data_IF_881627326343
#
_entry.id   IF_881627326343
#
_cell.length_a   1.000
_cell.length_b   1.000
_cell.length_c   1.000
_cell.angle_alpha   90.00
_cell.angle_beta   90.00
_cell.angle_gamma   90.00
#
_symmetry.space_group_name_H-M   'P 1'
#
loop_
_entity.id
_entity.type
_entity.pdbx_description
1 polymer ?
#
# COMPACT_ATOMS: atom_id res chain seq x y z
N UNK A 1 -50.17 17.47 19.46
CA UNK A 1 -49.95 16.89 20.38
C UNK A 1 -48.20 16.39 20.61
N UNK A 2 -47.60 16.49 21.57
CA UNK A 2 -46.85 15.51 22.36
C UNK A 2 -45.35 15.74 21.51
N UNK A 3 -45.05 17.11 21.00
CA UNK A 3 -43.19 17.31 21.52
C UNK A 3 -42.82 16.83 22.78
N UNK A 4 -41.66 16.09 22.67
CA UNK A 4 -40.86 15.85 23.77
C UNK A 4 -39.32 16.48 23.63
N UNK A 5 -38.68 17.39 24.14
CA UNK A 5 -37.20 17.65 24.16
C UNK A 5 -36.10 16.71 24.65
N UNK A 6 -35.46 16.20 23.65
CA UNK A 6 -33.80 15.87 24.81
C UNK A 6 -32.92 17.00 25.07
N UNK A 7 -33.03 16.19 26.66
CA UNK A 7 -31.69 17.26 27.38
C UNK A 7 -30.36 17.54 26.86
N UNK A 8 -29.37 18.67 26.91
CA UNK A 8 -28.58 19.16 26.23
C UNK A 8 -27.31 18.42 27.36
N UNK A 9 -26.65 17.67 26.79
CA UNK A 9 -25.15 16.61 27.26
C UNK A 9 -23.83 17.58 27.06
N UNK A 10 -23.77 18.27 28.35
CA UNK A 10 -22.63 18.57 28.22
C UNK A 10 -20.62 17.86 28.13
N UNK A 11 -20.16 18.65 27.12
CA UNK A 11 -18.87 18.67 26.87
C UNK A 11 -17.98 18.63 28.21
N UNK A 12 -17.15 17.45 28.67
CA UNK A 12 -16.33 17.42 29.60
C UNK A 12 -15.04 17.28 28.76
N UNK A 13 -13.70 18.35 29.10
CA UNK A 13 -12.26 18.55 28.80
C UNK A 13 -11.77 17.26 28.83
N UNK A 14 -10.77 17.06 27.79
CA UNK A 14 -9.46 16.13 27.62
C UNK A 14 -8.57 15.28 28.15
N UNK A 15 -8.28 14.55 28.11
CA UNK A 15 -7.08 13.98 27.45
C UNK A 15 -6.23 13.43 29.53
N UNK A 16 -6.38 12.42 30.04
CA UNK A 16 -5.59 11.89 30.63
C UNK A 16 -5.77 10.01 30.50
N UNK A 17 -5.82 9.30 29.64
CA UNK A 17 -5.36 7.91 29.71
C UNK A 17 -3.93 7.60 28.96
N UNK A 18 -2.64 7.48 29.85
CA UNK A 18 -1.58 6.60 30.27
C UNK A 18 -1.39 6.68 31.32
N UNK A 19 -2.38 5.31 31.74
CA UNK A 19 -1.83 4.93 33.29
C UNK A 19 -3.34 3.69 33.43
N UNK A 20 -3.18 2.49 32.79
CA UNK A 20 -3.79 1.54 33.19
C UNK A 20 -2.72 0.15 32.86
N UNK A 21 -1.68 0.31 33.50
CA UNK A 21 -0.95 -1.29 33.90
C UNK A 21 0.51 -0.72 34.80
N UNK A 22 0.22 -0.78 35.82
CA UNK A 22 1.45 -0.53 36.84
C UNK A 22 0.62 -0.55 38.26
N UNK A 23 -0.38 -1.36 38.44
CA UNK A 23 -0.59 -1.16 39.76
C UNK A 23 -1.00 -3.10 40.68
N UNK A 24 0.10 -4.04 40.20
CA UNK A 24 0.06 -5.17 40.91
C UNK A 24 1.71 -5.12 41.82
N UNK A 25 2.35 -3.98 42.09
CA UNK A 25 3.00 -3.84 42.83
C UNK A 25 3.17 -2.92 43.73
N UNK A 26 1.76 -2.95 44.54
CA UNK A 26 2.70 -1.71 45.77
C UNK A 26 1.58 -2.68 47.06
N UNK A 27 1.99 -3.27 47.60
CA UNK A 27 1.43 -3.69 48.93
C UNK A 27 3.39 -4.49 49.43
N UNK A 28 3.47 -3.65 50.93
CA UNK A 28 4.65 -3.87 51.59
C UNK A 28 5.77 -3.65 51.15
N UNK A 29 6.08 -1.77 51.31
CA UNK A 29 7.40 -1.53 51.79
C UNK A 29 6.44 -0.36 52.91
N UNK A 30 6.49 0.26 53.99
CA UNK A 30 7.91 0.01 54.73
C UNK A 30 7.11 0.56 56.33
N UNK A 31 7.51 0.07 57.48
CA UNK A 31 8.75 0.96 58.05
C UNK A 31 9.52 -0.86 58.77
N UNK A 32 10.72 -0.65 58.83
CA UNK A 32 11.45 -1.43 59.71
C UNK A 32 13.33 -0.57 59.35
N UNK A 33 13.66 0.09 59.67
CA UNK A 33 15.12 1.10 60.20
C UNK A 33 14.91 1.95 61.14
N UNK A 34 14.88 2.01 62.61
CA UNK A 34 15.69 2.56 63.40
C UNK A 34 15.46 1.69 64.93
N UNK A 35 16.43 1.31 65.10
CA UNK A 35 17.04 1.19 66.66
C UNK A 35 17.95 0.30 66.85
N UNK A 36 19.61 0.29 66.33
CA UNK A 36 20.41 0.28 67.32
C UNK A 36 21.93 0.56 67.56
N UNK A 37 21.29 0.85 68.84
CA UNK A 37 22.16 1.65 69.91
C UNK A 37 22.13 1.09 71.06
N UNK A 38 23.44 0.42 71.94
CA UNK A 38 23.21 -0.66 72.90
C UNK A 38 22.98 0.34 74.33
N UNK A 39 23.22 0.16 75.91
CA UNK A 39 23.42 -1.30 76.03
C UNK A 39 23.38 -1.96 77.09
N UNK A 40 23.50 -2.90 77.99
CA UNK A 40 23.45 -3.62 78.98
C UNK A 40 23.05 -3.45 80.85
N UNK A 41 22.22 -3.87 80.55
CA UNK A 41 22.31 -4.29 82.20
C UNK A 41 20.87 -5.37 82.99
N UNK A 42 21.08 -6.14 83.19
CA UNK A 42 20.64 -6.85 84.70
C UNK A 42 21.45 -8.26 85.10
N UNK A 43 22.23 -8.33 86.04
CA UNK A 43 22.49 -9.19 87.01
C UNK A 43 20.86 -10.05 87.39
N UNK A 44 21.10 -11.26 88.10
CA UNK A 44 22.25 -12.27 88.51
C UNK A 44 21.35 -13.59 89.12
N UNK A 45 22.25 -14.92 89.03
CA UNK A 45 21.90 -16.12 89.64
C UNK A 45 21.24 -16.54 89.12
N UNK A 46 21.84 -18.44 88.65
CA UNK A 46 22.82 -19.17 89.14
C UNK A 46 22.63 -20.43 88.83
N UNK A 47 23.95 -20.99 89.33
CA UNK A 47 24.16 -22.60 89.20
C UNK A 47 24.57 -23.25 87.79
N UNK A 48 25.64 -23.20 87.26
CA UNK A 48 26.36 -24.39 86.74
C UNK A 48 25.73 -25.31 85.56
N UNK A 49 26.23 -24.88 84.59
CA UNK A 49 26.58 -26.38 83.51
C UNK A 49 27.71 -25.91 82.37
N UNK A 50 28.45 -25.62 83.28
CA UNK A 50 30.29 -25.52 82.98
C UNK A 50 30.28 -26.92 81.77
N UNK A 51 30.49 -27.25 80.79
CA UNK A 51 30.61 -27.86 79.62
C UNK A 51 29.30 -28.69 78.38
N UNK A 52 28.80 -27.77 78.03
CA UNK A 52 27.71 -27.93 76.96
C UNK A 52 27.33 -27.23 76.07
N UNK A 53 28.06 -26.10 75.99
CA UNK A 53 27.43 -24.67 75.14
C UNK A 53 27.76 -25.07 73.62
N UNK A 54 28.48 -26.17 73.52
CA UNK A 54 29.70 -26.03 71.62
C UNK A 54 28.94 -26.53 70.98
N UNK A 55 28.36 -27.81 71.73
CA UNK A 55 27.11 -28.77 70.56
C UNK A 55 25.61 -28.15 70.35
N UNK A 56 25.08 -27.31 71.19
CA UNK A 56 23.99 -26.74 70.98
C UNK A 56 23.54 -25.36 70.37
N UNK A 57 25.44 -24.54 70.02
CA UNK A 57 25.69 -23.75 69.02
C UNK A 57 25.93 -24.16 67.94
N UNK A 58 26.51 -25.72 67.36
CA UNK A 58 26.50 -26.28 66.12
C UNK A 58 25.06 -27.06 65.96
N UNK A 59 24.10 -27.22 66.46
CA UNK A 59 22.76 -27.77 66.23
C UNK A 59 22.21 -26.70 65.89
N UNK A 60 22.23 -25.31 66.28
CA UNK A 60 21.50 -24.30 66.10
C UNK A 60 21.83 -24.00 64.52
N UNK A 61 22.93 -23.78 64.50
CA UNK A 61 23.91 -23.35 62.67
C UNK A 61 23.83 -24.82 62.43
N UNK A 62 23.71 -25.84 62.20
CA UNK A 62 22.68 -26.87 61.49
C UNK A 62 21.63 -26.79 60.94
N UNK A 63 20.34 -26.60 61.83
CA UNK A 63 18.92 -26.19 61.87
C UNK A 63 19.01 -24.96 60.84
N UNK A 64 20.00 -23.58 60.80
CA UNK A 64 19.95 -22.52 60.00
C UNK A 64 20.24 -23.21 59.04
N UNK A 65 21.37 -24.11 58.58
CA UNK A 65 21.33 -24.26 57.35
C UNK A 65 20.77 -25.09 57.06
N UNK A 66 19.97 -26.14 57.20
CA UNK A 66 18.41 -26.99 56.85
C UNK A 66 17.87 -26.11 56.61
N UNK A 67 17.27 -24.73 57.05
CA UNK A 67 16.34 -24.06 57.05
C UNK A 67 16.79 -23.04 55.26
N UNK A 68 18.01 -22.62 55.52
CA UNK A 68 18.04 -21.87 54.42
C UNK A 68 18.26 -22.92 53.16
N UNK A 69 18.69 -23.45 53.61
CA UNK A 69 18.59 -24.91 52.37
C UNK A 69 17.53 -25.14 51.39
N UNK A 70 16.43 -25.36 52.58
CA UNK A 70 14.60 -25.27 52.42
C UNK A 70 14.26 -24.18 51.08
N UNK A 71 14.61 -22.63 51.94
CA UNK A 71 14.25 -21.86 51.38
C UNK A 71 15.00 -21.42 49.88
N UNK A 72 16.13 -22.14 49.62
CA UNK A 72 16.73 -21.82 47.99
C UNK A 72 16.36 -23.19 47.38
N UNK A 73 15.58 -24.45 47.92
CA UNK A 73 14.66 -25.58 46.89
C UNK A 73 13.51 -24.77 46.61
N UNK A 74 12.61 -24.16 47.59
CA UNK A 74 11.15 -23.42 47.36
C UNK A 74 11.90 -22.22 46.08
N UNK A 75 12.53 -21.62 46.13
CA UNK A 75 12.79 -20.24 45.63
C UNK A 75 13.31 -21.30 44.11
N UNK A 76 13.96 -21.92 43.97
CA UNK A 76 14.19 -22.60 43.05
C UNK A 76 13.10 -23.41 41.85
N UNK A 77 12.17 -24.00 43.09
CA UNK A 77 10.81 -24.21 42.19
C UNK A 77 10.00 -23.70 41.73
N UNK A 78 10.03 -22.54 42.26
CA UNK A 78 8.70 -21.28 42.26
C UNK A 78 9.92 -20.84 40.76
N UNK A 79 10.73 -20.33 40.72
CA UNK A 79 10.95 -19.81 39.31
C UNK A 79 11.59 -20.88 38.28
N UNK A 80 11.23 -22.07 38.48
CA UNK A 80 10.79 -23.33 37.55
C UNK A 80 9.58 -23.33 36.95
N UNK A 81 8.52 -22.88 38.06
CA UNK A 81 7.47 -23.04 37.24
C UNK A 81 7.27 -21.64 36.42
N UNK A 82 7.58 -20.53 36.88
CA UNK A 82 7.39 -19.43 36.17
C UNK A 82 8.30 -19.43 34.80
N UNK A 83 8.65 -19.96 34.78
CA UNK A 83 9.90 -20.00 33.09
C UNK A 83 9.10 -21.43 32.51
N UNK A 84 8.74 -22.37 32.95
CA UNK A 84 7.47 -23.44 32.08
C UNK A 84 6.29 -22.47 31.25
N UNK A 85 5.67 -21.31 32.67
CA UNK A 85 4.30 -21.24 31.33
C UNK A 85 4.96 -20.11 30.58
N UNK A 86 6.16 -19.38 30.82
CA UNK A 86 7.21 -18.73 29.69
C UNK A 86 7.59 -19.56 28.23
N UNK A 87 8.05 -20.80 28.60
CA UNK A 87 8.32 -21.54 27.47
C UNK A 87 7.26 -22.23 26.95
N UNK A 88 5.75 -22.75 27.67
CA UNK A 88 4.39 -22.72 27.09
C UNK A 88 4.14 -21.66 26.33
N UNK A 89 4.58 -20.47 26.40
CA UNK A 89 3.64 -19.57 25.77
C UNK A 89 5.02 -19.21 24.39
N UNK A 90 5.99 -19.23 24.63
CA UNK A 90 6.53 -19.26 23.16
C UNK A 90 6.47 -20.30 22.48
N UNK A 91 6.67 -21.57 23.11
CA UNK A 91 5.74 -22.82 22.36
C UNK A 91 4.52 -22.92 21.50
N UNK A 92 3.69 -22.12 22.28
CA UNK A 92 2.16 -22.35 21.94
C UNK A 92 2.05 -21.38 20.38
N UNK A 93 3.22 -20.47 19.99
CA UNK A 93 3.23 -19.00 18.85
C UNK A 93 3.78 -19.18 18.35
N UNK A 94 5.44 -20.17 18.68
CA UNK A 94 6.93 -19.69 17.78
C UNK A 94 7.21 -21.46 17.34
N UNK A 95 7.22 -21.53 16.02
CA UNK A 95 7.77 -22.97 15.97
C UNK A 95 9.37 -22.90 15.09
N UNK A 96 10.23 -21.93 15.49
CA UNK A 96 11.63 -21.53 14.80
C UNK A 96 13.00 -22.53 15.74
N UNK A 97 13.59 -22.89 14.80
CA UNK A 97 14.69 -23.43 15.25
C UNK A 97 15.25 -22.58 16.94
N UNK A 98 15.14 -21.56 16.94
CA UNK A 98 15.32 -20.85 18.28
C UNK A 98 14.34 -21.25 19.38
N UNK A 99 12.91 -21.20 19.14
CA UNK A 99 12.19 -21.23 20.10
C UNK A 99 12.27 -23.38 20.32
N UNK A 100 12.25 -23.83 19.30
CA UNK A 100 12.89 -25.49 19.89
C UNK A 100 14.02 -25.45 20.67
N UNK A 101 15.50 -24.83 20.10
CA UNK A 101 15.93 -24.95 21.08
C UNK A 101 16.09 -24.13 22.66
N UNK A 102 15.44 -23.81 22.49
CA UNK A 102 14.73 -23.09 24.47
C UNK A 102 13.75 -24.01 25.42
N UNK A 103 13.14 -24.50 24.18
CA UNK A 103 12.59 -26.47 24.95
C UNK A 103 13.69 -26.88 25.19
N UNK A 104 14.75 -27.01 24.56
CA UNK A 104 15.95 -28.47 24.82
C UNK A 104 16.72 -27.79 25.97
N UNK A 105 17.10 -26.25 25.86
CA UNK A 105 17.54 -26.03 27.04
C UNK A 105 17.25 -25.73 28.25
N UNK A 106 16.18 -25.57 28.12
CA UNK A 106 14.88 -25.81 29.39
C UNK A 106 15.05 -27.04 29.75
N UNK A 107 14.57 -27.89 29.08
CA UNK A 107 14.44 -29.56 29.38
C UNK A 107 15.94 -30.06 30.44
N UNK A 108 17.41 -29.58 29.55
CA UNK A 108 18.37 -30.15 29.72
C UNK A 108 19.02 -29.25 31.46
N UNK A 109 18.02 -28.30 31.79
CA UNK A 109 18.05 -27.33 33.06
C UNK A 109 17.11 -27.98 34.03
N UNK A 110 16.06 -28.59 33.52
CA UNK A 110 15.18 -29.24 34.47
C UNK A 110 16.20 -30.57 34.82
N UNK A 111 16.42 -31.33 34.24
CA UNK A 111 17.40 -32.28 34.91
C UNK A 111 18.45 -32.09 35.81
N UNK A 112 19.17 -31.35 35.74
CA UNK A 112 20.17 -30.57 36.74
C UNK A 112 19.35 -29.87 37.63
N UNK A 113 17.99 -29.39 37.63
CA UNK A 113 17.60 -28.97 38.94
C UNK A 113 17.34 -30.12 39.99
N UNK A 114 16.95 -31.06 39.00
CA UNK A 114 16.33 -32.64 39.66
C UNK A 114 16.87 -33.05 40.16
N UNK A 115 18.84 -32.78 39.35
CA UNK A 115 20.24 -33.28 40.25
C UNK A 115 20.16 -32.87 41.90
N UNK A 116 19.99 -31.50 41.62
CA UNK A 116 20.28 -30.19 42.63
C UNK A 116 19.81 -30.67 43.83
N UNK A 117 18.06 -31.06 43.93
CA UNK A 117 17.08 -31.62 44.14
C UNK A 117 16.88 -32.72 45.15
N UNK A 118 17.40 -33.88 44.23
CA UNK A 118 18.25 -34.76 45.09
C UNK A 118 18.85 -34.77 46.10
N UNK A 119 19.92 -33.85 45.86
CA UNK A 119 21.48 -34.09 46.77
C UNK A 119 20.83 -33.51 48.32
N UNK A 120 19.65 -32.37 48.09
CA UNK A 120 19.40 -31.91 48.82
C UNK A 120 18.52 -32.51 49.39
N UNK A 121 17.58 -33.11 49.27
CA UNK A 121 16.79 -33.97 49.80
C UNK A 121 17.22 -35.38 50.59
N UNK A 122 18.55 -36.00 49.96
CA UNK A 122 19.96 -36.63 50.76
C UNK A 122 20.07 -36.39 51.72
N UNK A 123 20.75 -34.96 51.46
CA UNK A 123 21.61 -34.25 52.55
C UNK A 123 20.59 -33.72 54.02
N UNK A 124 18.89 -33.70 53.53
CA UNK A 124 18.10 -33.32 54.65
C UNK A 124 17.57 -35.18 55.14
N UNK A 125 17.74 -35.79 54.31
CA UNK A 125 16.89 -37.28 54.65
C UNK A 125 17.74 -38.00 55.68
N UNK A 126 19.11 -37.54 55.21
CA UNK A 126 20.89 -38.48 56.07
C UNK A 126 20.78 -37.34 57.45
N UNK A 127 20.31 -36.47 57.84
CA UNK A 127 20.51 -36.21 58.93
C UNK A 127 19.11 -35.73 60.06
N UNK A 128 18.91 -36.39 61.31
CA UNK A 128 18.01 -36.31 62.61
C UNK A 128 18.49 -35.25 62.86
N UNK A 129 18.42 -34.04 62.64
CA UNK A 129 18.71 -33.16 63.80
C UNK A 129 17.79 -33.17 64.99
N UNK A 130 16.94 -33.24 65.18
CA UNK A 130 16.04 -33.56 66.21
C UNK A 130 16.37 -34.33 67.19
N UNK A 131 17.74 -35.08 67.25
CA UNK A 131 17.72 -36.64 68.46
C UNK A 131 18.42 -35.30 69.53
N UNK A 132 18.06 -35.50 70.28
CA UNK A 132 18.40 -35.75 71.58
C UNK A 132 19.85 -36.12 72.19
N UNK A 133 20.62 -36.58 71.42
CA UNK A 133 22.04 -36.93 71.63
C UNK A 133 22.61 -37.02 70.63
N UNK A 134 22.88 -36.03 69.69
CA UNK A 134 23.53 -35.65 68.08
C UNK A 134 24.80 -35.28 69.37
N UNK A 135 25.85 -35.83 68.27
CA UNK A 135 27.38 -35.26 68.97
C UNK A 135 27.62 -34.04 67.95
N UNK A 136 28.41 -33.27 68.21
CA UNK A 136 28.90 -32.04 67.60
C UNK A 136 29.21 -32.13 66.17
N UNK A 137 29.94 -33.40 66.07
CA UNK A 137 30.19 -33.54 65.06
C UNK A 137 29.91 -34.08 63.71
N UNK A 138 28.48 -34.59 63.98
CA UNK A 138 27.39 -35.20 63.35
C UNK A 138 26.77 -33.52 62.81
N UNK A 139 26.41 -32.69 63.50
CA UNK A 139 25.77 -31.44 63.91
C UNK A 139 26.62 -30.75 62.77
N UNK A 140 28.20 -30.73 63.06
CA UNK A 140 29.02 -29.86 62.02
C UNK A 140 29.06 -30.72 60.68
N UNK A 141 28.79 -31.87 60.64
CA UNK A 141 28.98 -32.55 59.12
C UNK A 141 27.66 -32.37 58.13
N UNK A 142 26.52 -32.47 58.97
CA UNK A 142 25.20 -31.93 58.59
C UNK A 142 25.25 -30.18 58.37
N UNK A 143 25.60 -29.18 58.88
CA UNK A 143 25.94 -28.12 58.57
C UNK A 143 26.71 -27.99 56.74
N UNK A 144 27.64 -28.93 57.13
CA UNK A 144 28.58 -28.71 55.40
C UNK A 144 27.97 -28.97 54.60
N UNK A 145 27.61 -30.60 54.65
CA UNK A 145 26.47 -31.22 53.35
C UNK A 145 25.09 -30.17 53.19
N UNK A 146 24.69 -29.63 53.85
CA UNK A 146 23.13 -28.52 54.06
C UNK A 146 23.81 -27.47 53.24
N UNK A 147 24.68 -26.86 53.86
CA UNK A 147 25.28 -25.33 53.09
C UNK A 147 25.34 -26.14 51.92
N UNK A 148 26.26 -27.15 51.57
CA UNK A 148 26.62 -27.52 50.11
C UNK A 148 25.30 -27.73 49.31
N UNK A 149 24.47 -28.31 49.90
CA UNK A 149 23.31 -28.27 48.81
C UNK A 149 22.44 -27.31 48.65
N UNK A 150 22.43 -26.39 49.31
CA UNK A 150 21.97 -24.62 49.42
C UNK A 150 22.85 -24.22 48.35
N UNK A 151 24.04 -24.79 48.19
CA UNK A 151 24.96 -23.67 47.28
C UNK A 151 24.63 -24.50 45.99
N UNK A 152 24.73 -25.55 45.78
CA UNK A 152 24.53 -26.16 44.37
C UNK A 152 23.06 -25.97 44.51
N UNK A 153 21.54 -25.60 44.70
CA UNK A 153 20.86 -25.31 44.74
C UNK A 153 20.54 -23.46 44.27
N UNK A 154 21.16 -22.97 44.79
CA UNK A 154 21.51 -21.09 44.48
C UNK A 154 22.13 -21.36 42.83
N UNK A 155 23.26 -21.70 42.92
CA UNK A 155 23.88 -22.37 41.54
C UNK A 155 23.03 -22.79 40.09
N UNK A 156 22.08 -23.58 40.74
CA UNK A 156 21.53 -24.03 39.59
C UNK A 156 20.04 -23.14 38.95
N UNK A 157 19.51 -22.16 40.04
CA UNK A 157 18.96 -21.28 40.30
C UNK A 157 19.31 -19.76 38.97
N UNK A 158 20.43 -19.51 39.87
CA UNK A 158 21.31 -18.74 38.78
C UNK A 158 21.40 -18.51 37.36
N UNK A 159 21.46 -19.62 37.10
CA UNK A 159 21.74 -20.46 35.43
C UNK A 159 19.97 -20.17 35.05
N UNK A 160 19.29 -20.93 36.00
CA UNK A 160 17.64 -20.80 35.24
C UNK A 160 17.33 -19.46 35.07
N UNK A 161 17.78 -18.61 35.94
CA UNK A 161 17.48 -17.20 36.06
C UNK A 161 18.32 -16.59 34.66
N UNK A 162 19.26 -16.49 34.29
CA UNK A 162 19.99 -16.70 33.17
C UNK A 162 19.13 -17.05 31.72
N UNK A 163 18.80 -18.22 32.12
CA UNK A 163 17.96 -18.85 30.79
C UNK A 163 16.91 -17.66 30.75
N UNK A 164 16.18 -17.26 31.85
CA UNK A 164 14.91 -16.91 32.26
C UNK A 164 14.97 -15.25 30.79
N UNK A 165 16.13 -14.57 31.87
CA UNK A 165 16.24 -13.28 30.78
C UNK A 165 16.71 -13.69 29.10
N UNK A 166 17.56 -14.51 28.98
CA UNK A 166 17.95 -15.05 27.79
C UNK A 166 16.65 -14.93 26.80
N UNK A 167 15.28 -15.52 26.91
CA UNK A 167 14.14 -16.03 26.40
C UNK A 167 13.44 -14.35 26.47
N UNK A 168 13.62 -13.26 26.76
CA UNK A 168 12.73 -12.15 26.73
C UNK A 168 12.91 -11.76 25.57
N UNK A 169 13.42 -11.75 24.06
CA UNK A 169 13.26 -11.06 22.82
C UNK A 169 12.30 -12.58 21.95
N UNK A 170 12.34 -13.94 22.25
CA UNK A 170 11.09 -15.12 22.26
C UNK A 170 9.67 -14.67 22.48
N UNK A 171 9.36 -14.33 23.96
CA UNK A 171 8.86 -13.60 24.61
C UNK A 171 7.54 -12.45 24.34
N UNK A 172 8.32 -11.71 24.25
CA UNK A 172 8.12 -10.40 23.37
C UNK A 172 7.38 -10.92 21.91
N UNK A 173 7.89 -11.41 20.69
CA UNK A 173 7.97 -11.67 19.61
C UNK A 173 6.52 -12.71 20.01
N UNK A 174 6.80 -13.59 20.71
CA UNK A 174 5.11 -14.28 21.07
C UNK A 174 3.91 -13.34 22.02
N UNK A 175 3.83 -13.00 22.79
CA UNK A 175 3.37 -11.21 23.14
C UNK A 175 2.80 -10.79 21.99
N UNK A 176 3.65 -10.49 21.09
CA UNK A 176 2.96 -9.16 20.08
C UNK A 176 2.39 -9.62 19.12
N UNK A 177 2.55 -11.71 18.75
CA UNK A 177 1.54 -11.98 17.87
C UNK A 177 0.08 -12.38 18.72
N UNK A 178 0.45 -13.11 19.81
CA UNK A 178 -1.11 -13.00 20.64
C UNK A 178 -1.81 -11.81 20.80
N UNK A 179 -1.70 -10.72 20.98
CA UNK A 179 -2.03 -9.33 20.93
C UNK A 179 -2.63 -8.94 19.31
N UNK A 180 -1.58 -9.08 18.30
CA UNK A 180 -2.42 -9.22 17.05
C UNK A 180 -3.58 -10.50 16.12
N UNK A 181 -3.63 -11.64 17.40
CA UNK A 181 -4.74 -12.45 16.70
C UNK A 181 -5.90 -11.86 16.43
N UNK A 182 -6.46 -11.48 17.26
CA UNK A 182 -8.10 -11.31 17.52
C UNK A 182 -8.42 -9.93 16.48
N UNK A 183 -7.73 -8.96 16.94
CA UNK A 183 -7.42 -8.10 15.55
C UNK A 183 -7.58 -8.46 14.16
N UNK A 184 -6.42 -9.24 14.16
CA UNK A 184 -6.55 -10.22 12.64
C UNK A 184 -7.90 -10.82 12.39
N UNK A 185 -8.01 -11.72 12.74
CA UNK A 185 -8.97 -12.62 12.79
C UNK A 185 -10.44 -11.52 12.09
N UNK A 186 -11.00 -10.57 13.26
CA UNK A 186 -12.13 -9.85 13.23
C UNK A 186 -11.88 -8.97 12.27
N UNK A 187 -10.68 -8.41 11.39
CA UNK A 187 -10.74 -7.88 10.20
C UNK A 187 -10.83 -8.38 9.13
N UNK A 188 -10.54 -9.99 9.12
CA UNK A 188 -10.71 -10.65 7.96
C UNK A 188 -12.34 -10.79 7.98
N UNK A 189 -13.14 -10.94 9.01
CA UNK A 189 -14.71 -11.32 9.40
C UNK A 189 -15.29 -10.37 8.70
N UNK A 190 -15.18 -9.05 9.25
CA UNK A 190 -15.67 -7.82 8.64
C UNK A 190 -15.63 -7.77 7.05
N UNK A 191 -14.16 -7.73 6.66
CA UNK A 191 -13.63 -7.94 5.27
C UNK A 191 -14.76 -8.71 4.54
N UNK A 192 -15.01 -10.17 5.16
CA UNK A 192 -15.84 -10.60 4.08
C UNK A 192 -17.23 -10.44 4.08
N UNK A 193 -17.81 -9.42 5.27
CA UNK A 193 -19.03 -8.82 5.71
C UNK A 193 -19.07 -8.05 4.19
N UNK A 194 -17.89 -6.86 4.07
CA UNK A 194 -18.26 -5.78 3.57
C UNK A 194 -18.10 -6.40 1.98
N UNK A 195 -17.48 -7.35 1.80
CA UNK A 195 -17.28 -8.17 0.66
C UNK A 195 -18.78 -8.70 -0.41
N UNK A 196 -19.37 -8.98 0.52
CA UNK A 196 -20.86 -9.85 0.23
C UNK A 196 -21.84 -8.73 0.14
N UNK A 197 -21.48 -7.85 1.01
CA UNK A 197 -22.50 -6.27 1.02
C UNK A 197 -21.91 -5.62 -0.13
N UNK A 198 -21.38 -5.57 -0.84
CA UNK A 198 -20.70 -5.02 -1.86
C UNK A 198 -21.60 -5.75 -3.34
N UNK A 199 -21.50 -6.98 -3.22
CA UNK A 199 -22.08 -7.75 -4.17
C UNK A 199 -23.12 -7.51 -4.39
N UNK A 200 -24.16 -8.00 -3.42
CA UNK A 200 -25.23 -7.35 -3.47
C UNK A 200 -26.04 -5.77 -3.67
N UNK A 201 -25.43 -5.23 -3.13
CA UNK A 201 -25.39 -3.71 -3.90
C UNK A 201 -25.15 -4.02 -5.48
N UNK A 202 -24.23 -4.80 -6.08
CA UNK A 202 -23.98 -4.64 -7.25
C UNK A 202 -25.39 -5.69 -8.20
N UNK A 203 -25.69 -6.50 -7.34
CA UNK A 203 -27.00 -7.09 -7.84
C UNK A 203 -28.22 -6.55 -7.83
N UNK A 204 -28.04 -5.56 -6.90
CA UNK A 204 -29.23 -4.36 -6.69
C UNK A 204 -29.66 -3.62 -8.04
N UNK A 205 -28.22 -3.22 -8.89
CA UNK A 205 -27.92 -2.91 -9.87
C UNK A 205 -28.55 -3.49 -10.93
N UNK A 206 -28.68 -4.59 -10.77
CA UNK A 206 -28.92 -5.83 -12.47
C UNK A 206 -27.45 -5.90 -12.93
N UNK A 207 -26.24 -5.67 -12.18
CA UNK A 207 -25.09 -6.16 -12.98
C UNK A 207 -24.50 -7.59 -12.23
N UNK A 208 -23.68 -8.06 -12.96
CA UNK A 208 -23.49 -9.38 -12.80
C UNK A 208 -21.96 -9.10 -11.99
N UNK A 209 -21.65 -9.77 -11.67
CA UNK A 209 -20.32 -10.43 -10.25
C UNK A 209 -20.21 -11.71 -10.50
N UNK A 210 -20.92 -12.88 -11.25
CA UNK A 210 -20.72 -13.94 -11.08
C UNK A 210 -18.98 -14.74 -10.63
N UNK A 211 -18.03 -13.49 -11.17
CA UNK A 211 -16.58 -14.12 -10.59
C UNK A 211 -16.08 -13.38 -9.65
N UNK A 212 -16.44 -12.49 -9.21
CA UNK A 212 -15.83 -11.86 -7.82
C UNK A 212 -17.46 -12.40 -6.93
N UNK A 213 -17.93 -13.47 -6.93
CA UNK A 213 -18.86 -14.48 -6.33
C UNK A 213 -18.05 -15.14 -6.15
N UNK A 214 -17.73 -15.79 -7.02
CA UNK A 214 -17.22 -17.25 -6.79
C UNK A 214 -15.51 -16.98 -6.01
N UNK A 215 -15.00 -16.31 -5.98
CA UNK A 215 -13.81 -15.69 -5.64
C UNK A 215 -13.91 -15.50 -4.09
N UNK A 216 -14.90 -14.82 -3.97
CA UNK A 216 -15.64 -14.57 -2.52
C UNK A 216 -16.09 -16.12 -1.76
N UNK A 217 -16.88 -16.78 -2.61
CA UNK A 217 -17.10 -18.03 -1.96
C UNK A 217 -15.84 -19.20 -1.89
N UNK A 218 -14.97 -19.15 -2.52
CA UNK A 218 -13.89 -19.82 -2.43
C UNK A 218 -13.19 -19.30 -1.26
N UNK A 219 -13.05 -18.18 -0.33
CA UNK A 219 -13.13 -17.73 0.69
C UNK A 219 -13.46 -18.40 1.91
N UNK A 220 -14.45 -18.86 1.85
CA UNK A 220 -15.48 -20.00 2.91
C UNK A 220 -14.94 -20.78 3.81
N UNK A 221 -14.03 -21.79 3.03
CA UNK A 221 -13.00 -22.76 3.71
C UNK A 221 -11.64 -22.05 4.82
N UNK A 222 -11.59 -21.13 4.05
CA UNK A 222 -10.65 -20.02 5.33
C UNK A 222 -11.25 -19.59 6.31
N UNK A 223 -12.74 -19.07 6.16
CA UNK A 223 -13.20 -18.73 7.45
C UNK A 223 -13.49 -19.73 8.06
N UNK A 224 -13.72 -20.79 7.81
CA UNK A 224 -14.29 -22.11 8.70
C UNK A 224 -12.91 -22.40 9.27
N UNK A 225 -12.09 -22.11 8.82
CA UNK A 225 -10.44 -22.34 9.71
C UNK A 225 -10.52 -21.45 10.41
N UNK A 226 -10.67 -20.12 10.03
CA UNK A 226 -10.64 -18.85 10.62
C UNK A 226 -11.37 -18.77 12.08
N UNK A 227 -12.44 -19.60 12.27
CA UNK A 227 -13.63 -19.95 13.00
C UNK A 227 -13.03 -21.23 14.44
N UNK A 228 -12.35 -22.12 13.92
CA UNK A 228 -11.69 -23.32 14.28
C UNK A 228 -10.53 -22.42 14.97
N UNK A 229 -10.08 -21.30 14.75
CA UNK A 229 -8.94 -20.66 15.37
C UNK A 229 -7.99 -21.07 15.99
N UNK A 230 -7.02 -20.60 16.75
CA UNK A 230 -5.25 -20.83 16.98
C UNK A 230 -5.15 -22.04 17.30
N UNK A 231 -6.27 -22.55 18.29
CA UNK A 231 -5.91 -23.71 19.57
C UNK A 231 -5.42 -25.03 18.53
N UNK A 232 -6.20 -25.08 17.44
CA UNK A 232 -6.14 -25.87 16.16
C UNK A 232 -4.88 -25.72 15.11
N UNK A 233 -4.81 -24.94 14.50
CA UNK A 233 -4.56 -24.58 13.64
C UNK A 233 -2.92 -23.60 13.73
N UNK A 234 -2.44 -23.30 15.12
CA UNK A 234 -1.53 -22.27 15.10
C UNK A 234 -1.81 -21.08 15.04
N UNK A 235 -1.06 -20.36 15.57
CA UNK A 235 -0.86 -18.67 16.21
C UNK A 235 -0.17 -17.54 14.61
N UNK A 236 0.66 -18.67 14.50
CA UNK A 236 1.24 -18.00 12.85
C UNK A 236 0.54 -18.08 11.80
N UNK A 237 -0.19 -19.70 11.71
CA UNK A 237 -1.03 -20.17 10.62
C UNK A 237 -2.47 -19.19 10.27
N UNK A 238 -3.05 -18.89 12.01
CA UNK A 238 -4.29 -18.45 12.06
C UNK A 238 -4.68 -16.76 11.50
N UNK A 239 -3.22 -16.39 11.92
CA UNK A 239 -2.87 -14.83 11.42
C UNK A 239 -1.86 -14.19 9.78
N UNK A 240 -1.38 -15.47 9.62
CA UNK A 240 -1.53 -15.34 8.28
C UNK A 240 -2.55 -15.88 6.96
N UNK A 241 -3.43 -16.58 8.04
CA UNK A 241 -4.47 -16.56 6.91
C UNK A 241 -5.63 -15.50 7.33
N UNK A 242 -5.77 -15.03 8.21
CA UNK A 242 -6.92 -13.80 8.60
C UNK A 242 -6.24 -12.81 7.66
N UNK A 243 -4.74 -12.73 7.63
CA UNK A 243 -3.91 -11.39 6.67
C UNK A 243 -4.91 -11.80 5.19
N UNK A 244 -4.29 -12.61 4.72
CA UNK A 244 -4.84 -13.17 3.59
C UNK A 244 -6.25 -13.03 3.01
N UNK A 245 -7.11 -13.46 4.00
CA UNK A 245 -8.43 -13.62 3.71
C UNK A 245 -9.24 -12.13 3.67
N UNK A 246 -8.25 -11.13 5.02
CA UNK A 246 -8.66 -9.83 4.55
C UNK A 246 -8.28 -9.29 3.33
N UNK A 247 -7.28 -9.18 3.19
CA UNK A 247 -6.67 -8.72 1.47
C UNK A 247 -7.28 -8.86 0.35
N UNK A 248 -7.64 -10.36 0.21
CA UNK A 248 -8.64 -10.96 -1.00
C UNK A 248 -9.95 -10.23 -0.51
N UNK A 249 -10.70 -10.52 0.28
CA UNK A 249 -11.79 -9.84 0.55
C UNK A 249 -11.85 -8.05 0.39
N UNK A 250 -11.19 -7.80 0.60
CA UNK A 250 -11.12 -5.77 0.29
C UNK A 250 -10.71 -5.57 -1.63
N UNK A 251 -9.88 -6.50 -1.68
CA UNK A 251 -10.02 -6.63 -3.12
C UNK A 251 -11.13 -6.81 -4.68
N UNK A 252 -11.99 -7.74 -3.57
CA UNK A 252 -13.43 -8.21 -4.12
C UNK A 252 -14.30 -6.80 -3.98
N UNK A 253 -14.51 -6.60 -2.77
CA UNK A 253 -15.20 -5.29 -2.25
C UNK A 253 -14.95 -4.28 -3.13
N UNK A 254 -13.77 -3.38 -3.34
CA UNK A 254 -12.91 -2.75 -4.28
C UNK A 254 -13.73 -2.80 -6.03
N UNK A 255 -13.25 -4.01 -6.26
CA UNK A 255 -13.61 -4.09 -7.42
C UNK A 255 -15.13 -4.50 -7.68
N UNK A 256 -15.72 -4.79 -6.89
CA UNK A 256 -17.52 -4.65 -7.09
C UNK A 256 -18.34 -3.05 -7.02
N UNK A 257 -17.02 -2.78 -6.28
CA UNK A 257 -17.96 -1.06 -5.91
C UNK A 257 -17.63 -0.25 -7.31
N UNK A 258 -16.79 -0.58 -7.96
CA UNK A 258 -16.66 -0.10 -9.26
C UNK A 258 -17.44 -0.20 -10.80
N UNK A 259 -17.92 -1.47 -10.30
CA UNK A 259 -18.68 -1.81 -11.45
C UNK A 259 -19.63 -0.78 -12.03
N UNK A 260 -20.67 -0.45 -10.80
CA UNK A 260 -21.65 0.46 -11.08
C UNK A 260 -20.85 1.68 -11.89
N UNK A 261 -19.88 2.65 -11.70
CA UNK A 261 -19.40 3.48 -12.14
C UNK A 261 -18.73 3.12 -13.58
N UNK A 262 -18.28 1.80 -13.63
CA UNK A 262 -17.48 1.83 -14.95
C UNK A 262 -18.80 1.64 -15.79
N UNK A 263 -20.17 1.20 -15.65
CA UNK A 263 -21.21 0.94 -16.72
C UNK A 263 -21.39 2.08 -16.89
N UNK A 264 -22.18 2.93 -15.61
CA UNK A 264 -22.70 4.33 -16.46
C UNK A 264 -21.85 5.45 -17.06
N UNK A 265 -20.15 5.05 -17.35
CA UNK A 265 -19.39 5.59 -17.94
C UNK A 265 -19.94 4.82 -19.33
N UNK A 266 -19.79 3.85 -19.31
CA UNK A 266 -19.95 3.72 -20.61
C UNK A 266 -21.22 3.90 -21.55
N UNK A 267 -22.27 3.89 -20.42
CA UNK A 267 -23.98 4.28 -20.95
C UNK A 267 -23.73 6.02 -21.58
N UNK A 268 -22.69 6.58 -20.49
CA UNK A 268 -23.05 8.21 -20.36
C UNK A 268 -21.75 8.32 -22.26
N UNK A 269 -20.52 7.52 -22.61
CA UNK A 269 -19.87 7.24 -23.69
C UNK A 269 -20.77 6.93 -25.04
N UNK A 270 -21.76 6.08 -24.79
CA UNK A 270 -22.65 5.71 -25.79
C UNK A 270 -23.66 6.39 -26.36
N UNK A 271 -24.40 7.51 -25.05
CA UNK A 271 -25.30 8.72 -25.86
C UNK A 271 -24.32 9.84 -26.25
N UNK A 272 -23.27 9.89 -25.62
CA UNK A 272 -22.71 11.08 -26.67
C UNK A 272 -21.88 10.87 -27.78
N UNK A 273 -21.19 9.52 -28.16
CA UNK A 273 -20.80 9.07 -29.22
C UNK A 273 -22.52 8.78 -30.71
N UNK A 274 -23.59 8.71 -30.11
CA UNK A 274 -24.10 8.44 -30.58
C UNK A 274 -25.43 9.96 -31.28
N UNK A 275 -25.24 10.69 -30.34
CA UNK A 275 -25.30 12.28 -30.96
C UNK A 275 -24.17 12.79 -31.72
N UNK A 276 -22.90 12.68 -31.37
CA UNK A 276 -22.10 12.72 -32.56
C UNK A 276 -22.66 12.31 -34.15
N UNK A 277 -22.95 10.74 -33.90
CA UNK A 277 -22.90 10.33 -34.93
C UNK A 277 -23.75 11.12 -35.89
N UNK A 278 -25.07 11.39 -35.21
CA UNK A 278 -25.98 11.75 -35.72
C UNK A 278 -25.97 13.20 -36.13
N UNK A 279 -25.26 14.14 -35.42
CA UNK A 279 -24.70 15.41 -36.12
C UNK A 279 -23.76 15.45 -36.81
N UNK A 280 -22.99 14.43 -37.15
CA UNK A 280 -21.87 14.06 -38.34
C UNK A 280 -22.86 13.87 -39.67
N UNK A 281 -23.76 12.70 -39.45
CA UNK A 281 -24.68 12.84 -40.55
C UNK A 281 -24.83 13.72 -41.18
N UNK A 282 -25.83 15.02 -40.15
CA UNK A 282 -26.34 16.27 -40.78
C UNK A 282 -25.43 17.12 -41.33
N UNK A 283 -24.08 17.19 -40.86
CA UNK A 283 -22.71 17.77 -41.45
C UNK A 283 -22.55 17.30 -42.22
N UNK A 284 -22.38 15.81 -42.87
CA UNK A 284 -21.76 15.29 -44.03
C UNK A 284 -23.08 15.66 -45.47
N UNK A 285 -23.83 15.79 -45.06
CA UNK A 285 -24.97 16.36 -46.53
C UNK A 285 -24.86 17.50 -46.82
N UNK A 286 -24.02 18.22 -45.64
CA UNK A 286 -24.07 20.10 -46.43
C UNK A 286 -22.21 19.68 -46.97
N UNK A 287 -21.82 18.78 -47.25
CA UNK A 287 -20.75 18.68 -47.96
C UNK A 287 -20.67 18.99 -49.21
N UNK A 288 -21.77 17.86 -50.02
CA UNK A 288 -22.24 18.37 -51.09
C UNK A 288 -22.53 19.52 -52.00
N UNK A 289 -23.21 20.28 -51.20
CA UNK A 289 -23.53 21.88 -51.67
C UNK A 289 -21.98 22.79 -52.04
N UNK A 290 -21.62 22.33 -51.06
CA UNK A 290 -19.98 22.92 -50.67
C UNK A 290 -18.61 22.66 -51.68
N UNK A 291 -19.19 21.25 -52.15
CA UNK A 291 -18.40 20.58 -53.65
C UNK A 291 -18.81 21.26 -54.78
N UNK A 292 -19.67 21.34 -54.77
CA UNK A 292 -21.28 22.23 -55.83
C UNK A 292 -20.20 23.56 -56.10
N UNK A 293 -20.43 24.43 -55.35
CA UNK A 293 -19.85 25.88 -54.90
C UNK A 293 -18.27 25.58 -55.75
N UNK A 294 -17.55 24.96 -55.37
CA UNK A 294 -16.17 24.79 -55.77
C UNK A 294 -16.03 24.37 -56.68
N UNK A 295 -16.38 23.31 -57.29
CA UNK A 295 -16.73 22.71 -58.84
C UNK A 295 -17.11 24.19 -59.82
N UNK A 296 -17.89 24.86 -59.84
CA UNK A 296 -18.38 25.93 -60.13
C UNK A 296 -17.35 27.49 -60.23
N UNK A 297 -16.83 27.35 -58.87
CA UNK A 297 -16.09 28.88 -59.14
C UNK A 297 -14.68 28.38 -59.42
N UNK A 298 -13.76 27.07 -59.38
CA UNK A 298 -12.38 27.29 -58.94
C UNK A 298 -12.01 25.86 -60.01
N UNK A 299 -10.46 25.49 -60.28
CA UNK A 299 -10.04 24.69 -60.69
C UNK A 299 -9.57 23.23 -60.20
N UNK A 300 -10.03 22.36 -61.29
CA UNK A 300 -10.13 20.79 -60.55
C UNK A 300 -9.07 20.65 -59.14
N UNK A 301 -7.77 20.92 -59.38
CA UNK A 301 -6.83 21.21 -58.62
C UNK A 301 -7.55 21.63 -56.92
N UNK A 302 -8.33 22.39 -56.53
CA UNK A 302 -8.77 22.65 -55.58
C UNK A 302 -9.73 21.94 -54.69
N UNK A 303 -10.85 21.05 -55.69
CA UNK A 303 -11.41 20.42 -55.12
C UNK A 303 -11.86 18.65 -55.08
N UNK A 304 -10.60 18.32 -56.42
CA UNK A 304 -10.69 16.80 -56.89
C UNK A 304 -11.01 15.95 -55.69
N UNK A 305 -9.27 16.45 -54.72
CA UNK A 305 -8.65 15.96 -53.56
C UNK A 305 -10.02 15.28 -52.45
N UNK A 306 -11.16 16.18 -52.75
CA UNK A 306 -12.30 16.38 -51.47
C UNK A 306 -13.85 15.91 -52.56
N UNK A 307 -13.53 15.06 -53.15
CA UNK A 307 -14.74 14.33 -54.11
C UNK A 307 -15.38 13.58 -53.77
N UNK A 308 -14.15 12.91 -52.89
CA UNK A 308 -14.76 11.20 -52.23
C UNK A 308 -15.61 11.84 -51.23
N UNK A 309 -15.19 12.36 -50.50
CA UNK A 309 -15.48 13.08 -48.91
C UNK A 309 -16.94 12.55 -48.38
N UNK A 310 -17.88 12.98 -49.50
CA UNK A 310 -19.45 12.92 -49.13
C UNK A 310 -19.61 11.27 -48.90
N UNK A 311 -19.01 10.33 -49.73
CA UNK A 311 -19.23 8.41 -49.58
C UNK A 311 -18.45 8.51 -48.29
N UNK A 312 -17.22 8.80 -48.47
CA UNK A 312 -16.30 8.11 -47.19
C UNK A 312 -17.07 8.83 -45.95
N UNK A 313 -17.65 9.74 -45.84
CA UNK A 313 -18.26 10.51 -44.45
C UNK A 313 -19.48 9.10 -43.97
N UNK A 314 -20.29 9.02 -45.16
CA UNK A 314 -21.28 8.55 -44.90
C UNK A 314 -20.80 7.02 -44.38
N UNK A 315 -19.97 6.67 -45.23
CA UNK A 315 -19.24 5.06 -45.11
C UNK A 315 -18.73 5.15 -43.31
N UNK A 316 -18.23 6.15 -43.02
CA UNK A 316 -17.59 6.29 -41.89
C UNK A 316 -18.72 5.95 -40.46
N UNK A 317 -19.62 6.99 -41.06
CA UNK A 317 -20.43 6.77 -39.80
C UNK A 317 -21.26 5.77 -39.75
N UNK A 318 -22.11 4.82 -40.97
CA UNK A 318 -22.50 3.71 -41.36
C UNK A 318 -21.70 3.00 -40.13
N UNK A 319 -20.45 2.89 -40.63
CA UNK A 319 -19.59 1.67 -39.48
C UNK A 319 -19.43 1.99 -37.92
N UNK A 320 -19.20 3.51 -38.00
CA UNK A 320 -19.49 4.34 -36.51
C UNK A 320 -20.49 3.51 -35.73
N UNK A 321 -21.77 3.97 -36.08
CA UNK A 321 -23.37 3.34 -35.67
C UNK A 321 -23.38 1.56 -35.80
N UNK A 322 -22.80 1.24 -36.60
CA UNK A 322 -22.78 -0.62 -36.42
C UNK A 322 -21.86 -0.18 -35.28
N UNK A 323 -21.10 -0.05 -34.98
CA UNK A 323 -20.03 -0.47 -33.86
C UNK A 323 -20.47 0.64 -32.47
N UNK A 324 -21.20 1.06 -32.61
CA UNK A 324 -22.25 1.60 -31.24
C UNK A 324 -23.15 0.32 -30.96
N UNK A 325 -23.75 -0.02 -31.75
CA UNK A 325 -24.94 -1.20 -31.60
C UNK A 325 -23.58 -2.67 -30.86
N UNK A 326 -23.07 -2.56 -31.81
CA UNK A 326 -21.88 -3.90 -30.90
C UNK A 326 -21.25 -3.23 -29.52
N UNK A 327 -21.19 -2.23 -29.05
CA UNK A 327 -20.79 -1.84 -28.00
C UNK A 327 -22.13 -1.50 -27.01
N UNK A 328 -22.65 -1.42 -27.67
CA UNK A 328 -24.30 -1.77 -26.42
C UNK A 328 -24.66 -3.22 -25.97
N UNK A 329 -24.09 -4.33 -27.16
CA UNK A 329 -24.36 -5.30 -26.75
C UNK A 329 -23.29 -6.08 -25.92
N UNK A 330 -22.13 -5.15 -26.25
CA UNK A 330 -20.77 -5.42 -25.29
C UNK A 330 -21.26 -5.37 -23.67
N UNK A 331 -21.75 -4.27 -23.75
CA UNK A 331 -22.14 -3.62 -22.59
C UNK A 331 -23.62 -3.74 -22.01
N UNK A 332 -24.61 -4.67 -22.58
CA UNK A 332 -25.57 -5.31 -22.04
C UNK A 332 -24.84 -6.68 -21.11
N UNK A 333 -24.49 -7.49 -22.04
CA UNK A 333 -23.58 -8.64 -22.09
C UNK A 333 -22.34 -8.68 -20.64
N UNK A 334 -22.33 -6.98 -20.59
CA UNK A 334 -21.39 -7.04 -19.40
C UNK A 334 -19.55 -7.34 -19.98
N UNK A 335 -19.70 -7.07 -20.94
CA UNK A 335 -18.09 -7.71 -21.37
C UNK A 335 -17.37 -5.79 -21.74
N UNK A 336 -16.87 -5.86 -20.56
CA UNK A 336 -16.30 -4.04 -20.46
C UNK A 336 -15.38 -3.80 -21.22
N UNK A 337 -14.33 -5.13 -21.39
CA UNK A 337 -12.80 -4.31 -22.41
C UNK A 337 -13.71 -4.55 -23.44
N UNK A 338 -14.31 -5.19 -24.57
CA UNK A 338 -15.03 -4.70 -25.99
C UNK A 338 -15.73 -3.98 -25.82
N UNK A 339 -16.97 -3.52 -24.84
CA UNK A 339 -17.43 -2.35 -25.35
C UNK A 339 -16.30 -1.02 -24.68
N UNK A 340 -15.44 -0.99 -24.18
CA UNK A 340 -14.18 0.48 -24.27
C UNK A 340 -13.65 -0.12 -25.43
N UNK A 341 -13.30 -1.14 -26.50
CA UNK A 341 -12.42 -1.24 -27.18
C UNK A 341 -13.37 -0.52 -28.56
N UNK A 342 -14.80 -0.99 -28.69
CA UNK A 342 -15.42 -0.23 -29.84
C UNK A 342 -15.75 1.10 -29.77
N UNK A 343 -16.03 1.69 -28.64
CA UNK A 343 -15.99 2.89 -28.29
C UNK A 343 -14.88 3.61 -28.82
N UNK A 344 -13.61 3.29 -28.26
CA UNK A 344 -12.30 4.05 -28.91
C UNK A 344 -12.16 3.99 -30.72
N UNK A 345 -12.36 2.59 -30.70
CA UNK A 345 -12.86 2.99 -32.77
C UNK A 345 -13.90 3.52 -32.98
N UNK A 346 -15.36 3.67 -32.57
CA UNK A 346 -16.12 5.12 -33.01
C UNK A 346 -15.45 6.18 -32.98
N UNK A 347 -14.78 6.37 -31.55
CA UNK A 347 -14.30 7.76 -31.54
C UNK A 347 -13.65 8.40 -32.60
N UNK A 348 -12.30 6.99 -32.96
CA UNK A 348 -11.10 7.54 -34.17
C UNK A 348 -12.25 7.64 -35.81
N UNK A 349 -13.26 6.56 -35.58
CA UNK A 349 -14.15 6.72 -37.36
C UNK A 349 -14.86 8.15 -37.10
N UNK A 350 -15.52 8.64 -35.80
CA UNK A 350 -15.85 10.23 -35.89
C UNK A 350 -14.86 11.21 -35.95
N UNK A 351 -14.06 11.27 -35.33
CA UNK A 351 -12.74 12.21 -35.50
C UNK A 351 -12.18 12.19 -36.94
N UNK A 352 -11.62 11.42 -37.66
CA UNK A 352 -11.52 11.32 -38.89
C UNK A 352 -12.47 12.00 -39.71
N UNK A 353 -13.57 11.35 -39.24
CA UNK A 353 -14.82 11.84 -40.71
C UNK A 353 -15.27 13.31 -39.93
N UNK A 354 -15.56 14.13 -38.56
CA UNK A 354 -15.38 15.30 -38.60
C UNK A 354 -14.11 16.30 -39.16
N UNK A 355 -13.36 15.62 -39.54
CA UNK A 355 -11.90 16.34 -40.01
C UNK A 355 -12.22 16.62 -41.28
N UNK A 356 -12.76 15.55 -42.06
CA UNK A 356 -12.78 15.24 -43.50
C UNK A 356 -13.88 16.14 -44.01
N UNK A 357 -14.51 16.03 -43.12
CA UNK A 357 -16.18 16.84 -43.22
C UNK A 357 -16.40 18.15 -43.51
N UNK A 358 -15.03 19.11 -42.16
CA UNK A 358 -14.57 20.36 -41.96
C UNK A 358 -13.54 20.70 -43.38
N UNK A 359 -13.03 19.82 -43.66
CA UNK A 359 -11.79 20.13 -44.84
C UNK A 359 -12.33 20.76 -45.97
N UNK A 360 -13.69 20.64 -46.41
CA UNK A 360 -13.91 20.84 -47.45
C UNK A 360 -14.67 22.50 -47.04
N UNK A 361 -15.43 22.79 -46.36
CA UNK A 361 -15.92 23.81 -45.57
C UNK A 361 -14.94 25.28 -45.60
N UNK A 362 -13.77 24.58 -44.85
CA UNK A 362 -12.73 25.61 -44.81
C UNK A 362 -11.95 25.55 -46.32
N UNK A 363 -12.03 24.82 -46.83
CA UNK A 363 -10.92 24.55 -48.50
C UNK A 363 -12.11 25.91 -48.89
N UNK A 364 -13.33 25.82 -49.20
CA UNK A 364 -14.60 27.28 -49.72
C UNK A 364 -14.06 27.93 -49.27
N UNK A 365 -14.17 27.94 -47.90
CA UNK A 365 -13.45 29.53 -46.77
C UNK A 365 -12.37 30.34 -47.87
N UNK A 366 -11.28 29.47 -47.83
CA UNK A 366 -9.67 29.70 -47.74
C UNK A 366 -9.83 30.38 -49.35
N UNK A 367 -10.16 29.62 -50.40
CA UNK A 367 -10.36 30.17 -51.50
C UNK A 367 -11.38 31.13 -51.34
N UNK A 368 -12.29 30.98 -51.01
CA UNK A 368 -12.91 32.41 -51.28
C UNK A 368 -12.35 33.79 -50.85
N UNK A 369 -11.59 33.57 -49.28
CA UNK A 369 -11.03 35.07 -48.91
C UNK A 369 -9.49 35.13 -50.21
N UNK A 370 -8.74 34.33 -50.59
CA UNK A 370 -7.79 34.35 -51.67
C UNK A 370 -7.95 35.04 -52.69
N UNK A 371 -9.29 34.40 -53.39
CA UNK A 371 -9.70 34.95 -54.84
C UNK A 371 -9.70 36.68 -54.46
N UNK A 372 -10.89 36.73 -53.33
CA UNK A 372 -11.24 38.08 -53.33
C UNK A 372 -10.21 39.15 -52.73
N UNK A 373 -8.92 39.09 -51.76
CA UNK A 373 -7.59 39.34 -51.88
C UNK A 373 -6.33 38.49 -51.88
N UNK A 374 -5.57 38.45 -52.90
CA UNK A 374 -4.73 37.18 -52.78
C UNK A 374 -3.81 38.67 -52.27
N UNK A 375 -3.32 39.52 -52.43
CA UNK A 375 -2.18 40.72 -51.71
C UNK A 375 -2.20 40.41 -50.34
N UNK A 376 -2.97 40.20 -49.75
CA UNK A 376 -3.16 39.75 -47.68
C UNK A 376 -1.92 38.75 -47.66
N UNK A 377 -2.04 37.22 -48.37
CA UNK A 377 -1.27 36.12 -48.57
C UNK A 377 0.26 36.55 -48.90
N UNK A 378 0.31 37.31 -49.50
CA UNK A 378 1.78 37.43 -50.60
C UNK A 378 2.26 38.40 -49.15
N UNK A 379 1.88 39.44 -48.77
CA UNK A 379 2.53 40.52 -47.76
C UNK A 379 2.71 40.03 -47.16
N UNK A 380 1.87 39.05 -46.26
CA UNK A 380 2.42 38.21 -45.29
C UNK A 380 3.12 37.30 -45.21
N UNK A 381 3.45 36.49 -46.22
CA UNK A 381 4.29 35.65 -46.67
C UNK A 381 5.90 36.49 -47.08
N UNK A 382 5.42 37.67 -47.46
CA UNK A 382 7.25 38.72 -47.67
C UNK A 382 7.58 38.92 -46.54
N UNK A 383 6.58 39.05 -45.41
CA UNK A 383 7.09 39.91 -44.62
C UNK A 383 7.64 38.46 -43.57
N UNK A 384 6.99 37.56 -43.34
CA UNK A 384 7.78 36.46 -43.12
C UNK A 384 8.88 36.20 -43.36
N UNK A 385 9.19 36.21 -45.10
CA UNK A 385 11.07 35.68 -45.21
C UNK A 385 11.64 36.89 -45.01
N UNK A 386 11.14 38.41 -44.96
CA UNK A 386 12.11 39.58 -44.65
C UNK A 386 12.66 39.47 -43.36
N UNK A 387 11.29 39.29 -42.41
CA UNK A 387 11.82 39.20 -40.69
C UNK A 387 12.98 38.01 -41.10
N UNK A 388 12.86 36.83 -41.67
CA UNK A 388 13.93 36.10 -40.88
C UNK A 388 15.45 36.29 -41.61
N UNK A 389 15.24 36.96 -43.09
CA UNK A 389 16.46 37.36 -43.58
C UNK A 389 17.23 38.62 -42.72
N UNK A 390 16.54 39.87 -42.07
CA UNK A 390 16.68 40.38 -40.99
C UNK A 390 17.47 39.64 -39.86
N UNK A 391 16.77 38.97 -39.35
CA UNK A 391 17.00 38.00 -38.26
C UNK A 391 18.55 37.25 -38.88
N UNK A 392 18.92 36.63 -39.69
CA UNK A 392 19.75 36.03 -40.35
C UNK A 392 21.20 36.65 -40.62
N UNK A 393 21.10 38.25 -41.03
CA UNK A 393 22.13 39.45 -40.92
C UNK A 393 22.14 39.76 -39.45
N UNK A 394 21.36 39.70 -38.37
CA UNK A 394 22.07 40.26 -37.51
C UNK A 394 23.48 39.92 -36.49
N UNK A 395 24.30 41.18 -36.24
CA UNK A 395 25.67 40.96 -36.28
C UNK A 395 26.83 40.18 -37.03
N UNK A 396 25.81 40.21 -38.21
CA UNK A 396 26.91 39.95 -39.36
C UNK A 396 27.21 40.60 -40.53
N UNK A 397 28.28 40.82 -40.91
CA UNK A 397 28.20 41.26 -42.39
C UNK A 397 28.14 40.59 -43.76
N UNK A 398 28.01 39.14 -43.48
CA UNK A 398 27.55 37.60 -44.80
C UNK A 398 26.54 37.47 -44.03
N UNK A 399 25.72 36.57 -44.65
CA UNK A 399 25.06 35.41 -43.78
C UNK A 399 25.53 34.45 -44.12
N UNK A 400 25.27 33.62 -43.24
CA UNK A 400 25.43 32.15 -43.30
C UNK A 400 25.09 31.45 -44.33
N UNK A 401 25.65 31.10 -45.20
CA UNK A 401 24.99 30.19 -46.47
C UNK A 401 23.49 28.90 -46.20
N UNK A 402 23.93 28.36 -44.80
CA UNK A 402 22.55 27.74 -44.16
C UNK A 402 21.49 28.29 -44.11
N UNK A 403 21.71 29.21 -43.46
CA UNK A 403 20.09 30.34 -43.39
C UNK A 403 19.98 30.99 -44.64
N UNK A 404 20.70 32.02 -45.23
CA UNK A 404 20.56 32.63 -46.41
C UNK A 404 19.56 31.73 -47.60
N UNK A 405 20.46 30.59 -48.14
CA UNK A 405 20.21 29.96 -49.39
C UNK A 405 18.59 29.33 -49.35
N UNK A 406 17.97 28.57 -48.19
CA UNK A 406 16.60 28.34 -48.03
C UNK A 406 15.75 29.75 -48.02
N UNK A 407 16.16 30.89 -47.28
CA UNK A 407 15.57 32.47 -47.92
C UNK A 407 15.74 32.48 -48.89
N UNK A 408 16.31 32.84 -49.85
CA UNK A 408 16.53 33.00 -51.10
C UNK A 408 16.09 32.05 -52.00
N UNK A 409 15.76 30.99 -51.90
CA UNK A 409 15.06 29.82 -52.58
C UNK A 409 13.62 29.94 -52.29
N UNK A 410 13.32 30.64 -50.98
CA UNK A 410 11.60 30.88 -50.55
C UNK A 410 11.16 32.31 -51.23
N UNK A 411 11.90 33.06 -52.01
CA UNK A 411 11.80 33.99 -52.26
C UNK A 411 11.33 33.94 -53.97
N UNK A 412 12.05 33.02 -54.37
CA UNK A 412 11.89 33.10 -55.53
C UNK A 412 10.65 31.31 -55.94
N UNK A 413 10.11 30.70 -54.70
CA UNK A 413 9.20 30.04 -54.80
C UNK A 413 7.86 31.21 -54.82
N UNK A 414 7.97 32.02 -53.56
CA UNK A 414 6.70 32.72 -54.05
C UNK A 414 6.71 33.72 -55.11
N UNK A 415 7.91 34.11 -55.89
CA UNK A 415 7.30 34.92 -57.16
C UNK A 415 6.71 34.06 -57.62
N UNK A 416 7.30 33.03 -58.07
CA UNK A 416 6.51 31.71 -58.90
C UNK A 416 5.15 31.45 -58.79
N UNK A 417 4.74 31.16 -57.42
CA UNK A 417 3.70 31.45 -56.82
C UNK A 417 2.74 32.61 -57.35
N UNK A 418 3.25 33.46 -57.20
CA UNK A 418 2.72 34.71 -57.66
C UNK A 418 2.17 34.83 -59.07
N UNK A 419 3.85 34.79 -60.14
CA UNK A 419 3.29 34.77 -61.98
C UNK A 419 1.69 33.57 -61.59
N UNK A 420 2.00 31.79 -60.68
CA UNK A 420 0.92 31.56 -61.21
C UNK A 420 -0.70 31.82 -60.75
N UNK A 421 -0.96 32.77 -60.27
CA UNK A 421 -2.45 33.69 -60.24
C UNK A 421 -2.49 34.26 -61.92
N UNK A 422 -1.57 34.22 -62.44
CA UNK A 422 -1.96 35.45 -63.66
C UNK A 422 -2.39 34.14 -64.79
N UNK A 423 -4.37 35.01 -65.56
CA UNK A 423 -4.47 33.83 -66.04
C UNK A 423 -6.57 34.04 -65.46
N UNK A 424 -7.07 33.70 -66.29
CA UNK A 424 -8.59 33.43 -66.37
C UNK A 424 -9.25 32.73 -65.28
N UNK A 425 -8.47 31.33 -64.52
CA UNK A 425 -8.74 30.61 -63.69
C UNK A 425 -7.57 29.90 -62.84
N UNK A 426 -7.09 31.05 -61.71
CA UNK A 426 -5.87 30.82 -61.51
C UNK A 426 -6.09 29.28 -60.66
N UNK A 427 -5.30 28.35 -60.00
CA UNK A 427 -4.76 27.27 -59.02
C UNK A 427 -4.66 28.61 -57.62
N UNK A 428 -5.75 28.51 -56.88
CA UNK A 428 -5.97 29.50 -55.60
C UNK A 428 -5.34 28.60 -54.50
N UNK A 429 -5.61 26.81 -54.66
CA UNK A 429 -5.17 25.74 -53.99
C UNK A 429 -3.76 25.32 -53.85
N UNK A 430 -2.75 25.71 -55.01
CA UNK A 430 -1.48 25.26 -55.03
C UNK A 430 -0.84 27.03 -54.68
N UNK A 431 -1.31 27.87 -54.93
CA UNK A 431 -1.11 29.17 -54.60
C UNK A 431 -0.67 29.33 -52.89
N UNK A 432 -2.08 29.19 -52.28
CA UNK A 432 -1.69 28.77 -50.94
C UNK A 432 -1.22 27.84 -50.53
N UNK A 433 -1.26 26.41 -51.39
CA UNK A 433 -0.47 25.59 -50.33
C UNK A 433 1.21 26.12 -50.58
N UNK A 434 1.51 26.77 -51.62
CA UNK A 434 2.74 26.86 -51.68
C UNK A 434 3.71 28.02 -50.82
N UNK A 435 2.42 28.80 -50.61
CA UNK A 435 3.07 30.02 -49.85
C UNK A 435 2.92 29.89 -48.18
N UNK A 436 1.99 28.93 -47.88
CA UNK A 436 1.94 28.21 -46.34
C UNK A 436 3.72 27.49 -46.44
N UNK A 437 3.91 26.31 -47.10
CA UNK A 437 5.24 25.78 -47.19
C UNK A 437 6.46 26.74 -47.15
N UNK A 438 6.55 27.69 -47.87
CA UNK A 438 7.55 29.08 -47.54
C UNK A 438 7.43 29.11 -46.60
N UNK A 439 6.06 29.43 -45.63
CA UNK A 439 6.24 30.29 -44.53
C UNK A 439 6.80 29.11 -43.60
N UNK A 440 6.59 27.72 -43.30
CA UNK A 440 6.98 26.47 -42.93
C UNK A 440 8.21 26.79 -42.48
N UNK A 441 8.79 27.08 -44.30
CA UNK A 441 10.67 26.82 -44.54
C UNK A 441 11.41 28.06 -43.88
N UNK A 442 10.84 29.22 -43.94
CA UNK A 442 10.81 29.97 -43.19
C UNK A 442 11.18 29.96 -41.76
N UNK A 443 10.01 29.69 -40.83
CA UNK A 443 9.85 28.99 -39.30
C UNK A 443 10.93 28.04 -39.20
N UNK A 444 11.55 26.85 -39.95
CA UNK A 444 12.54 26.37 -39.14
C UNK A 444 13.64 27.03 -39.68
N UNK A 445 14.03 27.86 -40.59
CA UNK A 445 15.61 28.28 -40.43
C UNK A 445 15.63 29.67 -38.94
N UNK A 446 14.09 30.15 -39.23
CA UNK A 446 14.17 31.33 -37.35
C UNK A 446 14.59 30.09 -36.64
N UNK A 447 13.98 29.12 -36.60
CA UNK A 447 13.78 28.54 -35.71
C UNK A 447 15.94 27.74 -35.22
N UNK A 448 16.23 27.55 -36.64
CA UNK A 448 17.57 26.69 -36.19
C UNK A 448 18.62 28.10 -36.22
N UNK A 449 18.42 29.50 -36.67
CA UNK A 449 19.37 30.45 -36.19
C UNK A 449 19.36 30.58 -34.43
N UNK A 450 17.90 30.51 -33.70
CA UNK A 450 17.83 31.02 -32.35
C UNK A 450 18.42 29.79 -31.62
N UNK A 451 18.52 28.51 -32.32
CA UNK A 451 18.79 27.53 -31.18
C UNK A 451 20.47 27.81 -31.62
N UNK A 452 20.69 28.00 -32.79
CA UNK A 452 22.74 28.14 -33.19
C UNK A 452 22.92 29.25 -32.13
N UNK A 453 22.18 30.81 -31.77
CA UNK A 453 22.05 31.06 -30.42
C UNK A 453 21.84 31.23 -29.30
N UNK A 454 21.29 30.52 -29.02
CA UNK A 454 20.91 29.94 -27.70
C UNK A 454 21.66 28.67 -27.12
N UNK A 455 22.40 28.29 -28.41
CA UNK A 455 23.33 27.09 -27.66
C UNK A 455 24.40 27.22 -27.35
N UNK A 456 25.20 28.47 -27.43
CA UNK A 456 26.40 29.23 -27.08
C UNK A 456 26.34 29.42 -25.85
N UNK A 457 26.40 28.76 -25.12
CA UNK A 457 26.59 28.89 -23.30
C UNK A 457 26.84 27.24 -23.07
#
# INVERSE_FOLDING_TARGET
>A
MTATPSKPYSPSVPGAHRQAMRDVFTLVALPLVAALALPAAFAGGGTRRWFGGRAESQRAEAQAAKDAAAAAFYELDTAQRDLRISIETITAVDGTPAARRAVSDFEALGRRIDEASHRYIEAVDAHDLDRDDLEASAAAHARTELTKAKDDLANVKRELDRFGDSLGPLLGKAETQLARLAPAVERARQGLLAASNALDAVRETKLRADDLAARLAALGPELTKLNQGAGQHGVPQTLERAERVAREAEAIRVEAGRLPEKAAEIDHRLVSLRTRAQALTTRAGQVDPVLSELRRRFVAACWQDLQHVPEQAAENVRQAELKLKEAQAARDAQRWPDATSLLSTVRALLNTTDESVSAARDRLQRLNAVQKDPQQEIDRTRFAIRDAQRLAMTGRTTPDPRHARPLDDSVARLERAIASLEGRNPDYWHFLTETEAVRETVARVVSQIREERGGGH
#
